data_IF_549922232967
#
_entry.id   IF_549922232967
#
_cell.length_a   1.000
_cell.length_b   1.000
_cell.length_c   1.000
_cell.angle_alpha   90.00
_cell.angle_beta   90.00
_cell.angle_gamma   90.00
#
_symmetry.space_group_name_H-M   'P 1'
#
loop_
_entity.id
_entity.type
_entity.pdbx_description
1 polymer ?
#
# COMPACT_ATOMS: atom_id res chain seq x y z
N UNK A 1 6.20 12.21 1.12
CA UNK A 1 5.84 11.31 2.02
C UNK A 1 5.79 9.73 1.04
N UNK A 2 6.34 8.52 1.53
CA UNK A 2 5.69 7.72 1.11
C UNK A 2 5.55 6.65 2.37
N UNK A 3 4.52 6.44 2.15
CA UNK A 3 3.72 5.76 3.43
C UNK A 3 4.40 3.77 2.75
N UNK A 4 4.78 3.14 3.76
CA UNK A 4 5.08 1.69 3.38
C UNK A 4 3.90 1.04 4.72
N UNK A 5 3.22 0.35 4.04
CA UNK A 5 2.31 -0.47 5.26
C UNK A 5 2.27 -1.96 4.53
N UNK A 6 1.41 -2.60 5.32
CA UNK A 6 1.15 -4.10 5.25
C UNK A 6 -0.55 -4.21 4.93
N UNK A 7 -0.37 -5.31 4.00
CA UNK A 7 -2.27 -5.00 2.95
C UNK A 7 -2.72 -6.09 3.12
N UNK A 8 -3.85 -6.08 4.18
CA UNK A 8 -5.14 -7.42 4.55
C UNK A 8 -6.16 -6.77 3.91
N UNK A 9 -6.81 -5.72 3.25
CA UNK A 9 -7.95 -5.50 2.74
C UNK A 9 -8.00 -4.24 1.52
N UNK A 10 -8.96 -4.19 0.85
CA UNK A 10 -9.18 -2.95 0.06
C UNK A 10 -10.11 -2.27 0.91
N UNK A 11 -10.46 -1.93 2.51
CA UNK A 11 -10.47 -1.22 3.43
C UNK A 11 -9.09 -0.51 4.16
N UNK A 12 -7.86 -0.93 3.51
CA UNK A 12 -6.55 -0.23 3.91
C UNK A 12 -6.33 1.07 3.02
N UNK A 13 -6.82 1.21 2.35
CA UNK A 13 -7.54 2.00 1.10
C UNK A 13 -8.08 3.22 1.48
N UNK A 14 -9.18 2.84 2.30
CA UNK A 14 -10.07 3.82 2.20
C UNK A 14 -9.19 4.45 4.10
N UNK A 15 -9.01 3.48 4.37
CA UNK A 15 -8.37 3.86 5.89
C UNK A 15 -6.91 5.14 5.23
N UNK A 16 -6.21 4.70 5.10
CA UNK A 16 -4.67 5.46 4.84
C UNK A 16 -5.29 6.91 3.99
N UNK A 17 -5.99 6.42 3.05
CA UNK A 17 -6.41 7.87 2.02
C UNK A 17 -7.24 8.76 2.94
N UNK A 18 -8.00 8.53 3.69
CA UNK A 18 -9.15 8.72 4.82
C UNK A 18 -7.85 10.00 5.83
N UNK A 19 -7.39 9.22 6.44
CA UNK A 19 -6.23 9.74 7.65
C UNK A 19 -5.22 10.73 6.71
N UNK A 20 -4.36 10.19 5.81
CA UNK A 20 -3.10 11.14 5.41
C UNK A 20 -3.32 11.54 3.73
N UNK A 21 -4.59 11.56 3.37
CA UNK A 21 -4.71 12.17 1.75
C UNK A 21 -3.79 11.30 0.57
N UNK A 22 -3.41 10.49 1.18
CA UNK A 22 -2.35 9.17 0.36
C UNK A 22 -3.10 9.18 -0.99
N UNK A 23 -2.11 9.36 -2.60
CA UNK A 23 -2.54 8.43 -3.50
C UNK A 23 -1.94 7.37 -3.50
N UNK A 24 -2.42 6.08 -4.12
CA UNK A 24 -2.22 4.74 -4.52
C UNK A 24 -1.86 4.11 -5.86
N UNK A 25 -1.07 3.20 -5.85
CA UNK A 25 -0.90 2.44 -7.01
C UNK A 25 -1.53 0.83 -7.43
N UNK A 26 -2.12 0.94 -8.23
CA UNK A 26 -3.16 0.07 -8.18
C UNK A 26 -2.94 -0.62 -9.69
N UNK A 27 -3.65 -1.82 -10.01
CA UNK A 27 -3.64 -2.69 -11.07
C UNK A 27 -4.56 -1.72 -12.47
N UNK A 28 -3.99 -1.64 -13.45
CA UNK A 28 -5.26 -1.12 -14.19
C UNK A 28 -6.07 -1.84 -14.54
N UNK A 29 -6.73 -2.91 -14.10
CA UNK A 29 -7.81 -4.13 -14.37
C UNK A 29 -9.03 -3.55 -13.36
N UNK A 30 -8.28 -2.88 -12.27
CA UNK A 30 -9.09 -2.64 -11.18
C UNK A 30 -9.95 -1.18 -11.28
N UNK A 31 -9.66 -0.60 -12.86
CA UNK A 31 -10.30 0.82 -13.17
C UNK A 31 -11.44 0.54 -14.05
N UNK A 32 -11.46 -0.77 -14.52
CA UNK A 32 -12.91 -1.60 -15.02
C UNK A 32 -14.11 -2.22 -13.81
N UNK A 33 -13.47 -2.39 -12.46
CA UNK A 33 -14.05 -3.06 -11.76
C UNK A 33 -15.07 -1.57 -11.57
N UNK A 34 -16.67 -1.89 -11.20
CA UNK A 34 -17.13 -0.80 -10.94
C UNK A 34 -17.16 0.12 -9.69
N UNK A 35 -17.26 -0.96 -8.82
CA UNK A 35 -17.06 -0.20 -7.15
C UNK A 35 -15.56 0.10 -7.06
N UNK A 36 -14.77 -0.48 -7.47
CA UNK A 36 -13.51 -0.40 -7.07
C UNK A 36 -12.72 0.56 -7.89
N UNK A 37 -13.03 0.46 -9.27
CA UNK A 37 -12.44 1.20 -10.25
C UNK A 37 -12.97 3.17 -9.77
N UNK A 38 -14.36 3.03 -9.46
CA UNK A 38 -14.99 4.20 -8.46
C UNK A 38 -14.01 4.68 -7.76
N UNK A 39 -13.91 4.17 -6.53
CA UNK A 39 -12.83 4.22 -5.12
C UNK A 39 -11.19 4.58 -5.48
N UNK A 40 -11.07 4.20 -6.69
CA UNK A 40 -9.96 4.49 -7.02
C UNK A 40 -9.99 5.91 -7.53
N UNK A 41 -10.84 6.31 -8.60
CA UNK A 41 -10.59 7.97 -9.07
C UNK A 41 -10.87 8.66 -7.86
N UNK A 42 -11.54 8.52 -6.76
CA UNK A 42 -12.14 9.08 -5.36
C UNK A 42 -10.00 9.61 -4.33
N UNK A 43 -9.73 8.20 -4.63
CA UNK A 43 -8.19 8.46 -3.92
C UNK A 43 -7.29 8.48 -4.64
N UNK A 44 -7.19 9.48 -6.07
CA UNK A 44 -5.89 10.06 -7.08
C UNK A 44 -5.29 8.23 -7.11
N UNK A 45 -5.59 7.57 -7.31
CA UNK A 45 -5.01 6.30 -7.26
C UNK A 45 -4.13 6.15 -8.94
N UNK A 46 -3.23 5.87 -9.15
CA UNK A 46 -1.78 6.15 -10.47
C UNK A 46 -2.61 4.53 -10.52
N UNK A 47 -3.01 4.21 -11.74
CA UNK A 47 -3.29 2.92 -12.32
C UNK A 47 -2.22 2.27 -13.51
N UNK A 48 -1.49 1.41 -13.05
CA UNK A 48 -0.20 0.91 -13.84
C UNK A 48 -0.50 -0.51 -14.09
N UNK A 49 -0.56 -0.96 -15.03
CA UNK A 49 -0.29 -2.25 -15.89
C UNK A 49 0.98 -2.84 -15.51
N UNK A 50 0.81 -3.81 -14.96
CA UNK A 50 1.79 -5.07 -14.41
C UNK A 50 2.20 -6.31 -15.53
N UNK A 51 2.23 -6.11 -16.76
CA UNK A 51 1.89 -7.09 -18.30
C UNK A 51 3.52 -7.40 -18.18
N UNK A 52 4.44 -6.18 -18.18
CA UNK A 52 5.46 -5.86 -18.89
C UNK A 52 6.44 -5.23 -17.89
N UNK A 53 7.88 -5.87 -18.33
CA UNK A 53 8.97 -4.98 -17.41
C UNK A 53 9.16 -3.52 -17.98
N UNK A 54 8.54 -3.47 -19.15
CA UNK A 54 8.64 -2.10 -19.35
C UNK A 54 7.17 -0.85 -18.49
N UNK A 55 6.49 -1.63 -18.40
CA UNK A 55 5.67 -0.99 -17.03
C UNK A 55 5.53 -1.03 -15.63
N UNK A 56 7.07 -1.91 -14.87
CA UNK A 56 7.77 -1.32 -14.28
C UNK A 56 8.35 -0.19 -13.83
N UNK A 57 8.89 0.18 -15.38
CA UNK A 57 10.08 1.13 -15.25
C UNK A 57 8.94 2.60 -15.48
N UNK A 58 7.74 2.87 -16.19
CA UNK A 58 7.00 3.46 -16.33
C UNK A 58 5.98 3.44 -15.02
N UNK A 59 5.55 2.77 -13.91
CA UNK A 59 5.41 2.77 -12.55
C UNK A 59 6.41 3.80 -11.39
N UNK A 60 7.90 3.47 -11.49
CA UNK A 60 8.82 4.02 -11.41
C UNK A 60 8.98 5.53 -11.45
N UNK A 61 8.70 5.76 -12.73
CA UNK A 61 9.29 7.42 -13.16
C UNK A 61 7.53 8.05 -13.10
N UNK A 62 6.61 7.13 -13.22
CA UNK A 62 5.08 7.99 -12.56
C UNK A 62 5.24 8.55 -11.09
N UNK A 63 5.51 7.57 -9.89
CA UNK A 63 5.73 7.42 -8.76
C UNK A 63 6.73 8.63 -8.71
N UNK A 64 7.83 8.80 -9.17
CA UNK A 64 9.18 10.07 -8.97
C UNK A 64 8.24 11.02 -9.33
N UNK A 65 7.34 11.09 -10.22
CA UNK A 65 6.68 12.58 -11.01
C UNK A 65 5.95 12.77 -9.44
N UNK A 66 5.20 11.79 -9.31
CA UNK A 66 4.00 11.99 -8.39
C UNK A 66 4.73 13.06 -6.92
N UNK A 67 5.92 12.37 -6.50
CA UNK A 67 6.71 12.64 -5.33
C UNK A 67 7.23 13.66 -5.41
N UNK A 68 7.65 14.08 -6.66
CA UNK A 68 8.36 15.40 -7.23
C UNK A 68 7.07 16.31 -7.09
N UNK A 69 5.90 16.56 -7.02
CA UNK A 69 4.67 17.07 -6.74
C UNK A 69 4.27 17.37 -5.56
N UNK A 70 5.34 16.91 -4.47
CA UNK A 70 5.01 16.90 -2.78
C UNK A 70 3.41 15.76 -2.50
N UNK A 71 2.97 15.09 -3.62
CA UNK A 71 2.35 14.37 -3.06
C UNK A 71 2.39 12.97 -2.43
N UNK A 72 1.79 12.37 -1.22
CA UNK A 72 2.13 11.75 -0.41
C UNK A 72 1.60 10.45 -1.17
N UNK A 73 2.12 8.93 -1.11
CA UNK A 73 2.10 7.86 -1.63
C UNK A 73 1.63 6.76 -1.01
N UNK A 74 0.96 5.69 -1.03
CA UNK A 74 1.15 4.39 -0.61
C UNK A 74 1.62 3.36 -1.76
N UNK A 75 2.33 2.45 -0.84
CA UNK A 75 2.70 1.20 -1.06
C UNK A 75 2.85 0.42 -0.43
N UNK A 76 2.30 -1.03 -0.95
CA UNK A 76 1.94 -1.91 -0.06
C UNK A 76 2.94 -3.28 -0.85
N UNK A 77 3.87 -3.32 -0.39
CA UNK A 77 5.44 -4.02 -0.82
C UNK A 77 5.39 -5.66 -0.80
N UNK A 78 4.26 -6.11 0.05
CA UNK A 78 3.87 -7.54 0.12
C UNK A 78 3.17 -7.83 -1.68
N UNK A 79 2.78 -6.54 -2.33
CA UNK A 79 2.60 -6.90 -3.62
C UNK A 79 0.86 -7.78 -3.66
N UNK A 80 0.70 -8.54 -2.43
CA UNK A 80 -1.01 -8.76 -2.54
C UNK A 80 -1.55 -8.78 -0.80
N UNK A 81 -2.84 -8.95 -0.62
CA UNK A 81 -3.23 -8.97 1.08
C UNK A 81 -2.30 -10.08 1.46
N UNK A 82 -2.65 -10.12 2.71
CA UNK A 82 -1.84 -11.11 3.65
C UNK A 82 -3.40 -11.14 4.65
N UNK A 83 -2.78 -12.19 5.98
CA UNK A 83 -3.72 -12.68 6.97
C UNK A 83 -3.77 -11.63 8.15
N UNK A 84 -2.63 -10.50 7.59
CA UNK A 84 -2.45 -9.96 8.91
C UNK A 84 -1.67 -10.09 9.96
N UNK A 85 -1.60 -11.18 10.45
CA UNK A 85 -0.44 -11.75 11.24
C UNK A 85 0.83 -11.87 10.91
N UNK A 86 1.17 -12.21 9.91
CA UNK A 86 2.45 -12.45 9.19
C UNK A 86 2.74 -11.46 8.24
N UNK A 87 4.02 -10.63 7.76
CA UNK A 87 4.18 -10.29 6.57
C UNK A 87 4.51 -10.95 5.77
N UNK A 88 3.73 -10.44 4.87
CA UNK A 88 4.59 -11.23 3.70
C UNK A 88 5.59 -10.75 3.37
N UNK A 89 6.91 -11.44 2.19
CA UNK A 89 8.04 -11.13 1.69
C UNK A 89 7.37 -9.35 1.38
N UNK A 90 8.48 -8.39 1.57
CA UNK A 90 8.69 -7.25 0.31
C UNK A 90 9.12 -7.16 -0.80
N UNK A 91 8.30 -6.73 -1.88
CA UNK A 91 9.15 -6.47 -3.26
C UNK A 91 9.22 -5.16 -3.68
N UNK A 92 10.86 -5.60 -3.70
CA UNK A 92 11.54 -3.72 -3.79
C UNK A 92 10.78 -3.39 -4.67
N UNK A 93 10.79 -3.92 -5.88
CA UNK A 93 10.41 -3.25 -7.88
C UNK A 93 10.44 -1.78 -7.62
N UNK A 94 9.18 -1.27 -6.61
CA UNK A 94 8.68 0.25 -6.63
C UNK A 94 9.46 0.91 -5.76
N UNK A 95 10.02 0.13 -5.22
CA UNK A 95 11.15 1.39 -4.20
C UNK A 95 12.26 1.30 -4.97
N UNK A 96 12.73 1.25 -6.05
CA UNK A 96 13.30 1.72 -6.88
C UNK A 96 13.10 3.39 -7.43
N UNK A 97 12.01 3.78 -7.14
CA UNK A 97 11.70 5.04 -7.19
C UNK A 97 12.73 6.06 -6.16
N UNK A 98 12.47 5.16 -4.67
CA UNK A 98 13.56 5.81 -4.02
C UNK A 98 15.16 5.88 -3.90
N UNK A 99 15.44 5.14 -5.17
CA UNK A 99 16.45 5.24 -5.10
C UNK A 99 17.16 5.66 -6.89
N UNK A 100 18.03 6.74 -6.90
CA UNK A 100 18.14 7.45 -5.89
C UNK A 100 17.19 8.40 -5.32
N UNK A 101 16.66 8.30 -4.04
CA UNK A 101 15.38 8.66 -3.43
C UNK A 101 15.21 10.62 -4.34
N UNK A 102 14.06 11.30 -4.02
CA UNK A 102 14.06 12.27 -4.51
C UNK A 102 13.99 13.77 -3.56
N UNK A 103 14.57 14.97 -3.58
CA UNK A 103 14.75 15.68 -2.35
C UNK A 103 14.13 15.98 -1.21
N UNK A 104 13.97 15.42 0.34
CA UNK A 104 13.38 16.23 1.07
C UNK A 104 12.35 14.98 1.30
N UNK A 105 12.43 13.64 0.59
CA UNK A 105 11.51 12.58 0.33
C UNK A 105 11.33 11.43 1.94
N UNK A 106 10.48 11.46 2.73
CA UNK A 106 10.93 10.33 3.93
C UNK A 106 10.25 8.90 3.40
N UNK A 107 10.14 8.10 4.19
CA UNK A 107 9.50 6.68 4.25
C UNK A 107 9.10 6.94 5.85
N UNK A 108 7.59 6.72 5.79
CA UNK A 108 6.61 6.19 6.87
C UNK A 108 6.05 5.20 6.86
N UNK A 109 7.09 4.25 8.17
CA UNK A 109 6.32 2.67 7.84
C UNK A 109 4.76 2.78 8.63
N UNK A 110 4.01 2.03 8.00
CA UNK A 110 2.89 1.84 8.70
C UNK A 110 2.34 0.60 8.97
N UNK A 111 1.84 0.77 10.64
CA UNK A 111 1.08 -1.21 10.43
C UNK A 111 -0.36 -0.77 10.78
N UNK A 112 -1.16 -1.80 10.00
CA UNK A 112 -2.52 -1.63 9.87
C UNK A 112 -2.95 -3.16 10.44
N UNK A 113 -4.00 -2.73 11.34
CA UNK A 113 -4.23 -3.83 12.45
C UNK A 113 -6.17 -3.36 12.58
N UNK A 114 -6.56 -4.68 12.36
CA UNK A 114 -7.94 -4.61 12.50
C UNK A 114 -8.73 -5.29 13.83
N UNK A 115 -7.70 -5.44 14.51
CA UNK A 115 -7.89 -5.61 16.48
C UNK A 115 -8.57 -7.40 16.16
N UNK A 116 -9.50 -7.68 16.34
CA UNK A 116 -10.04 -8.86 16.59
C UNK A 116 -11.46 -9.21 15.60
N UNK A 117 -11.25 -7.98 14.17
CA UNK A 117 -12.11 -8.37 13.27
C UNK A 117 -11.05 -8.97 12.03
N UNK A 118 -9.48 -9.10 12.77
CA UNK A 118 -8.55 -9.08 11.47
C UNK A 118 -8.76 -10.51 10.34
N UNK A 119 -9.62 -11.73 10.81
CA UNK A 119 -9.81 -12.53 9.94
C UNK A 119 -10.75 -12.29 9.46
N UNK A 120 -12.16 -11.72 10.16
CA UNK A 120 -13.34 -11.54 8.82
C UNK A 120 -12.97 -10.46 7.98
N UNK A 121 -11.97 -9.86 7.89
CA UNK A 121 -11.98 -8.49 6.99
C UNK A 121 -10.93 -9.18 6.31
N UNK A 122 -9.35 -9.54 6.80
CA UNK A 122 -8.10 -9.88 5.33
C UNK A 122 -8.77 -10.89 4.46
N UNK A 123 -8.60 -10.68 3.52
CA UNK A 123 -8.62 -11.11 1.97
C UNK A 123 -7.59 -11.99 1.47
N UNK A 124 -7.72 -13.35 1.95
CA UNK A 124 -6.49 -14.48 1.57
C UNK A 124 -7.36 -15.07 0.47
N UNK A 125 -6.03 -15.52 0.37
CA UNK A 125 -5.98 -17.03 -0.96
C UNK A 125 -6.58 -16.64 -2.05
N UNK A 126 -7.25 -17.67 -2.86
CA UNK A 126 -7.66 -17.35 -3.96
C UNK A 126 -9.83 -16.62 -4.33
N UNK A 127 -9.91 -16.18 -2.86
CA UNK A 127 -11.22 -15.45 -2.82
C UNK A 127 -11.86 -14.23 -3.82
N UNK A 128 -12.69 -14.66 -4.89
CA UNK A 128 -13.16 -13.42 -5.74
C UNK A 128 -13.33 -11.96 -5.12
N UNK A 129 -12.93 -11.10 -5.43
CA UNK A 129 -12.89 -9.72 -4.95
C UNK A 129 -13.96 -9.31 -4.48
N UNK A 130 -15.02 -9.66 -5.63
CA UNK A 130 -16.06 -9.80 -5.02
C UNK A 130 -17.28 -10.33 -3.84
N UNK A 131 -16.53 -11.55 -3.63
CA UNK A 131 -17.70 -12.23 -2.73
C UNK A 131 -16.84 -11.77 -1.24
N UNK A 132 -15.43 -11.03 -1.55
CA UNK A 132 -14.99 -10.87 -0.49
C UNK A 132 -15.67 -9.53 0.10
N UNK A 133 -15.55 -8.47 -1.00
CA UNK A 133 -16.88 -7.49 -0.96
C UNK A 133 -17.80 -7.08 -0.04
N UNK A 134 -18.61 -8.55 -0.62
CA UNK A 134 -19.87 -9.16 -0.36
C UNK A 134 -20.00 -9.67 1.05
N UNK A 135 -19.11 -10.06 1.44
CA UNK A 135 -18.46 -10.55 3.22
C UNK A 135 -18.42 -9.54 4.01
N UNK A 136 -17.40 -8.69 3.47
CA UNK A 136 -17.21 -7.31 4.22
C UNK A 136 -18.48 -6.27 4.54
N UNK A 137 -19.09 -6.56 3.68
CA UNK A 137 -20.44 -5.34 3.25
C UNK A 137 -21.86 -5.96 3.92
N UNK A 138 -21.57 -7.09 4.35
CA UNK A 138 -22.81 -7.65 5.05
C UNK A 138 -22.66 -7.93 6.42
N UNK A 139 -21.43 -7.72 6.68
CA UNK A 139 -20.95 -7.95 8.64
C UNK A 139 -21.56 -7.13 9.01
N UNK A 140 -21.81 -7.37 10.39
CA UNK A 140 -22.86 -6.97 11.16
C UNK A 140 -21.69 -5.91 12.48
N UNK A 141 -22.44 -4.81 12.96
CA UNK A 141 -21.91 -4.03 13.89
C UNK A 141 -20.55 -3.68 13.44
N UNK A 142 -19.82 -3.25 14.20
CA UNK A 142 -18.42 -1.95 13.90
C UNK A 142 -17.14 -3.16 13.95
N UNK A 143 -16.31 -2.39 13.68
CA UNK A 143 -15.15 -2.71 14.72
C UNK A 143 -13.90 -1.79 14.36
N UNK A 144 -12.84 -1.84 15.11
CA UNK A 144 -12.02 -0.93 15.55
C UNK A 144 -10.79 -0.96 14.31
N UNK A 145 -9.97 -0.18 13.70
CA UNK A 145 -8.90 -0.14 12.68
C UNK A 145 -8.14 0.82 12.96
N UNK A 146 -7.19 0.19 13.56
CA UNK A 146 -5.47 1.37 13.98
C UNK A 146 -4.61 1.28 12.95
N UNK A 147 -4.02 2.65 12.98
CA UNK A 147 -2.78 2.61 12.02
C UNK A 147 -1.91 3.15 12.78
N UNK A 148 -0.86 2.18 13.40
CA UNK A 148 0.45 2.33 13.95
C UNK A 148 1.18 3.00 13.00
N UNK A 149 1.78 4.43 12.93
CA UNK A 149 3.19 5.13 12.08
C UNK A 149 4.06 4.45 13.22
N UNK A 150 5.21 3.94 12.83
CA UNK A 150 6.72 3.97 13.29
C UNK A 150 7.19 5.17 12.96
N UNK A 151 8.36 5.60 13.43
CA UNK A 151 9.26 6.68 13.24
C UNK A 151 9.44 6.69 11.91
N UNK A 152 9.68 7.83 10.99
CA UNK A 152 9.40 7.97 9.79
C UNK A 152 11.54 7.91 9.65
N UNK A 153 11.86 7.44 8.49
CA UNK A 153 13.07 7.49 7.91
C UNK A 153 13.69 7.87 6.63
N UNK A 154 14.71 8.33 6.63
CA UNK A 154 15.29 9.42 4.92
C UNK A 154 15.93 8.12 4.54
N UNK A 155 15.15 7.89 3.32
CA UNK A 155 15.80 6.58 2.24
C UNK A 155 17.52 6.46 1.99
N UNK A 156 17.73 7.64 1.73
CA UNK A 156 18.92 8.21 1.48
C UNK A 156 19.98 7.73 2.30
N UNK A 157 19.71 7.03 3.74
CA UNK A 157 20.56 6.56 4.36
C UNK A 157 20.46 4.85 4.14
N UNK A 158 19.68 4.70 3.82
CA UNK A 158 19.74 3.01 3.37
C UNK A 158 20.48 2.03 2.15
N UNK A 159 20.96 3.43 1.40
CA UNK A 159 21.75 2.63 -0.05
C UNK A 159 20.81 2.67 -0.46
N UNK A 160 20.00 1.08 -1.09
CA UNK A 160 19.76 0.52 -2.09
C UNK A 160 18.26 0.33 -1.79
N UNK A 161 17.36 0.41 -2.87
CA UNK A 161 15.60 -0.34 -2.60
C UNK A 161 15.55 -1.57 -1.91
N UNK A 162 16.25 -2.35 -1.86
CA UNK A 162 16.58 -3.49 -0.69
C UNK A 162 16.54 -3.24 0.71
N UNK A 163 17.54 -2.58 0.73
CA UNK A 163 17.69 -2.06 2.10
C UNK A 163 16.53 -1.16 3.00
N UNK A 164 16.17 -0.09 2.10
CA UNK A 164 14.90 0.45 2.44
C UNK A 164 13.37 -0.59 2.66
N UNK A 165 13.41 -1.07 1.84
CA UNK A 165 12.51 -2.83 2.28
C UNK A 165 12.57 -3.12 3.30
N UNK A 166 13.86 -3.55 3.41
CA UNK A 166 14.33 -4.49 5.23
C UNK A 166 13.67 -3.08 6.45
N UNK A 167 14.50 -2.08 5.99
CA UNK A 167 14.12 -1.33 7.20
C UNK A 167 12.65 -1.06 7.08
N UNK A 168 11.85 -0.74 6.36
CA UNK A 168 10.56 -0.27 6.97
C UNK A 168 9.84 -1.44 6.92
N UNK A 169 9.92 -3.12 6.25
CA UNK A 169 9.28 -4.20 7.24
C UNK A 169 9.82 -4.21 8.35
N UNK A 170 11.16 -4.28 9.12
CA UNK A 170 11.68 -3.79 10.43
C UNK A 170 10.84 -3.15 11.43
N UNK A 171 10.78 -1.99 11.17
CA UNK A 171 10.02 -0.90 11.77
C UNK A 171 8.39 -1.59 11.65
N UNK A 172 8.04 -2.00 10.75
CA UNK A 172 6.60 -2.15 10.82
C UNK A 172 6.21 -3.65 11.99
N UNK A 173 7.11 -4.29 11.72
CA UNK A 173 7.24 -5.90 12.45
C UNK A 173 7.83 -5.59 14.26
N UNK A 174 7.89 -4.34 13.89
CA UNK A 174 7.77 -3.73 15.65
C UNK A 174 7.22 -3.45 16.52
N UNK A 175 5.96 -2.63 15.52
CA UNK A 175 4.50 -2.24 15.66
C UNK A 175 3.80 -3.40 16.40
#
# INVERSE_FOLDING_TARGET
>A
VVFVANHLSWIDILLLSGATGTAFIAKAELRRAPLVGWLCTLNATIFVSRADRMAVTAQIAQLRDTLARDWPVTLFPEGTTGDGVTLLPFKAALLAALDPPPPGVRVQPVRIDYGSATHELAWVGDEPGQHHAARVLKRRGSFVATLHFAEPFAPADHGDRKAIATEARRRIEAL
#
